data_IF_114081055917
#
_entry.id   IF_114081055917
#
_cell.length_a   1.000
_cell.length_b   1.000
_cell.length_c   1.000
_cell.angle_alpha   90.00
_cell.angle_beta   90.00
_cell.angle_gamma   90.00
#
_symmetry.space_group_name_H-M   'P 1'
#
loop_
_entity.id
_entity.type
_entity.pdbx_description
1 polymer ?
#
# COMPACT_ATOMS: atom_id res chain seq x y z
N UNK A 1 -3.41 67.67 2.35
CA UNK A 1 -3.80 68.27 1.23
C UNK A 1 -4.26 66.72 0.15
N UNK A 2 -5.07 66.33 0.00
CA UNK A 2 -6.47 66.78 -0.08
C UNK A 2 -6.91 65.38 -1.29
N UNK A 3 -7.60 64.88 -0.55
CA UNK A 3 -9.35 64.72 -0.56
C UNK A 3 -10.12 64.68 -2.17
N UNK A 4 -10.97 63.61 -2.28
CA UNK A 4 -11.82 64.15 -3.03
C UNK A 4 -12.46 62.57 -3.93
N UNK A 5 -13.51 61.69 -4.16
CA UNK A 5 -14.56 61.55 -3.64
C UNK A 5 -15.00 60.59 -4.50
N UNK A 6 -15.88 59.70 -3.79
CA UNK A 6 -17.38 59.29 -4.12
C UNK A 6 -17.69 58.82 -5.67
N UNK A 7 -18.15 57.70 -6.17
CA UNK A 7 -19.71 57.49 -6.10
C UNK A 7 -20.28 56.77 -6.36
N UNK A 8 -21.54 56.18 -5.96
CA UNK A 8 -22.59 54.85 -5.43
C UNK A 8 -23.48 55.00 -6.84
N UNK A 9 -23.51 53.71 -7.58
CA UNK A 9 -24.73 53.70 -8.48
C UNK A 9 -25.23 52.10 -8.10
N UNK A 10 -26.35 52.34 -7.33
CA UNK A 10 -26.99 50.84 -7.55
C UNK A 10 -28.41 50.95 -8.38
N UNK A 11 -28.11 49.58 -9.33
CA UNK A 11 -29.43 49.28 -9.89
C UNK A 11 -29.83 47.60 -9.80
N UNK A 12 -31.40 47.62 -8.55
CA UNK A 12 -32.30 47.16 -8.34
C UNK A 12 -32.99 46.75 -9.46
N UNK A 13 -32.78 45.24 -9.97
CA UNK A 13 -33.74 44.39 -10.81
C UNK A 13 -34.39 43.12 -10.45
N UNK A 14 -35.65 43.10 -10.69
CA UNK A 14 -36.38 42.01 -10.00
C UNK A 14 -36.75 40.79 -10.20
N UNK A 15 -37.21 39.66 -9.52
CA UNK A 15 -37.42 38.55 -9.68
C UNK A 15 -38.13 38.26 -11.13
N UNK A 16 -37.69 36.77 -11.51
CA UNK A 16 -38.42 36.39 -11.94
C UNK A 16 -38.54 34.17 -11.59
N UNK A 17 -39.56 34.35 -10.78
CA UNK A 17 -39.20 32.46 -10.63
C UNK A 17 -39.22 31.99 -11.71
N UNK A 18 -38.56 30.97 -12.55
CA UNK A 18 -39.16 29.60 -13.02
C UNK A 18 -38.36 28.44 -12.89
N UNK A 19 -39.79 27.62 -12.05
CA UNK A 19 -39.35 26.24 -11.69
C UNK A 19 -39.03 25.24 -12.50
N UNK A 20 -38.09 24.65 -12.68
CA UNK A 20 -37.40 23.56 -13.59
C UNK A 20 -37.23 22.01 -12.94
N UNK A 21 -37.45 21.11 -12.94
CA UNK A 21 -37.04 20.17 -12.70
C UNK A 21 -35.69 19.70 -12.12
N UNK A 22 -35.26 19.18 -10.72
CA UNK A 22 -33.85 18.67 -10.52
C UNK A 22 -33.94 17.40 -11.12
N UNK A 23 -33.44 17.23 -12.11
CA UNK A 23 -32.32 16.09 -12.40
C UNK A 23 -31.17 15.51 -11.76
N UNK A 24 -31.03 14.90 -11.01
CA UNK A 24 -30.33 14.04 -10.28
C UNK A 24 -29.11 13.54 -11.59
N UNK A 25 -28.28 13.67 -11.55
CA UNK A 25 -27.15 13.36 -12.56
C UNK A 25 -26.74 11.61 -11.51
N UNK A 26 -26.96 10.92 -12.13
CA UNK A 26 -26.13 9.66 -11.63
C UNK A 26 -24.69 9.91 -11.73
N UNK A 27 -23.90 9.48 -11.16
CA UNK A 27 -22.20 9.48 -10.86
C UNK A 27 -21.58 8.15 -12.58
N UNK A 28 -21.56 8.95 -13.15
CA UNK A 28 -20.78 7.95 -14.00
C UNK A 28 -19.23 8.01 -13.71
N UNK A 29 -18.91 6.69 -13.20
CA UNK A 29 -17.07 6.72 -13.25
C UNK A 29 -17.13 6.27 -14.37
N UNK A 30 -16.07 7.33 -14.94
CA UNK A 30 -15.24 7.42 -15.98
C UNK A 30 -14.36 6.83 -15.46
N UNK A 31 -13.61 5.64 -15.39
CA UNK A 31 -12.52 5.23 -15.41
C UNK A 31 -11.53 5.30 -16.42
N UNK A 32 -11.48 6.78 -16.63
CA UNK A 32 -9.93 7.16 -17.78
C UNK A 32 -8.99 6.38 -17.11
N UNK A 33 -8.06 4.91 -17.70
CA UNK A 33 -6.74 4.73 -17.31
C UNK A 33 -5.96 5.48 -17.90
N UNK A 34 -5.53 6.79 -17.00
CA UNK A 34 -4.51 7.30 -16.94
C UNK A 34 -3.02 6.73 -16.83
N UNK A 35 -1.95 6.24 -17.64
CA UNK A 35 -0.84 5.38 -17.01
C UNK A 35 -0.18 7.16 -16.89
N UNK A 36 -0.33 7.33 -15.11
CA UNK A 36 0.78 8.27 -14.36
C UNK A 36 2.30 8.07 -14.49
N UNK A 37 3.07 8.87 -15.00
CA UNK A 37 4.37 8.21 -14.32
C UNK A 37 4.24 8.97 -13.19
N UNK A 38 4.86 8.01 -12.51
CA UNK A 38 4.52 8.69 -10.64
C UNK A 38 5.57 9.06 -10.15
N UNK A 39 6.80 9.93 -11.02
CA UNK A 39 7.96 10.68 -10.45
C UNK A 39 7.95 12.10 -11.35
N UNK A 40 6.72 12.83 -11.39
CA UNK A 40 7.16 14.15 -12.11
C UNK A 40 6.58 15.35 -10.88
N UNK A 41 7.85 15.73 -10.00
CA UNK A 41 7.70 16.90 -9.30
C UNK A 41 6.62 17.89 -9.77
N UNK A 42 5.61 17.96 -8.29
CA UNK A 42 5.46 19.12 -8.61
C UNK A 42 6.09 20.94 -8.37
N UNK A 43 5.95 21.53 -9.19
CA UNK A 43 6.89 22.54 -9.92
C UNK A 43 7.74 22.14 -10.65
N UNK A 44 7.53 21.66 -11.85
CA UNK A 44 8.97 21.20 -12.30
C UNK A 44 8.12 22.74 -13.66
N UNK A 45 9.66 23.00 -14.28
CA UNK A 45 9.82 23.83 -15.29
C UNK A 45 8.95 23.50 -16.65
N UNK A 46 8.37 22.39 -16.73
CA UNK A 46 7.59 22.11 -17.74
C UNK A 46 6.21 22.36 -17.60
N UNK A 47 5.70 23.11 -18.22
CA UNK A 47 3.87 23.60 -18.19
C UNK A 47 2.85 22.97 -18.88
N UNK A 48 2.75 21.58 -18.94
CA UNK A 48 1.67 20.82 -19.70
C UNK A 48 0.35 21.11 -19.01
N UNK A 49 -0.64 20.75 -19.37
CA UNK A 49 -2.01 20.57 -18.58
C UNK A 49 -1.74 19.43 -17.78
N UNK A 50 -1.89 19.92 -16.59
CA UNK A 50 -2.22 19.01 -15.09
C UNK A 50 -3.16 18.25 -14.97
N UNK A 51 -2.87 17.36 -14.83
CA UNK A 51 -3.81 16.05 -14.14
C UNK A 51 -4.86 16.64 -13.18
N UNK A 52 -6.17 16.96 -13.38
CA UNK A 52 -6.90 17.25 -12.69
C UNK A 52 -7.23 16.14 -11.14
N UNK A 53 -6.43 15.51 -10.62
CA UNK A 53 -6.90 14.91 -9.34
C UNK A 53 -6.59 15.51 -8.20
N UNK A 54 -7.78 15.23 -7.76
CA UNK A 54 -8.36 16.07 -6.85
C UNK A 54 -7.24 15.99 -5.39
N UNK A 55 -6.84 14.88 -4.92
CA UNK A 55 -5.47 15.33 -4.30
C UNK A 55 -4.06 15.04 -4.53
N UNK A 56 -3.48 15.77 -3.77
CA UNK A 56 -1.60 16.23 -4.13
C UNK A 56 -1.29 14.90 -4.11
N UNK A 57 -0.03 14.64 -4.78
CA UNK A 57 0.81 13.24 -4.55
C UNK A 57 1.69 13.80 -3.48
N UNK A 58 2.23 13.17 -2.18
CA UNK A 58 2.80 13.20 -0.99
C UNK A 58 4.66 13.50 -1.77
N UNK A 59 5.13 14.43 -1.51
CA UNK A 59 6.87 14.57 -1.84
C UNK A 59 7.14 14.67 -0.40
N UNK A 60 8.85 14.76 -0.70
CA UNK A 60 9.55 15.31 0.59
C UNK A 60 9.74 16.75 1.20
N UNK A 61 8.65 17.60 0.05
CA UNK A 61 8.48 19.05 0.96
C UNK A 61 7.34 18.77 1.64
N UNK A 62 6.65 17.39 1.42
CA UNK A 62 4.85 17.94 2.19
C UNK A 62 5.52 17.03 3.59
N UNK A 63 6.24 15.61 3.34
CA UNK A 63 6.70 15.39 4.58
C UNK A 63 7.73 16.52 5.44
N UNK A 64 8.35 17.07 4.89
CA UNK A 64 9.05 18.68 5.38
C UNK A 64 8.08 19.13 6.46
N UNK A 65 7.39 19.83 5.67
CA UNK A 65 6.09 20.68 5.98
C UNK A 65 5.23 20.40 7.15
N UNK A 66 4.94 18.97 6.78
CA UNK A 66 4.32 18.04 7.85
C UNK A 66 4.70 18.36 9.05
N UNK A 67 6.20 17.35 9.18
CA UNK A 67 6.96 17.47 10.38
C UNK A 67 7.47 18.92 11.13
N UNK A 68 7.69 20.30 10.20
CA UNK A 68 7.21 21.48 10.79
C UNK A 68 6.38 21.99 11.59
N UNK A 69 5.36 21.58 11.31
CA UNK A 69 4.13 21.58 11.91
C UNK A 69 3.69 20.88 12.86
N UNK A 70 4.76 20.14 13.25
CA UNK A 70 4.60 18.64 14.58
C UNK A 70 3.05 18.01 13.89
N UNK A 71 2.43 17.85 12.48
CA UNK A 71 1.74 16.88 12.41
C UNK A 71 2.02 15.64 11.71
N UNK A 72 1.22 14.28 12.32
CA UNK A 72 1.86 13.48 12.82
C UNK A 72 1.99 12.84 11.20
N UNK A 73 3.07 12.02 10.83
CA UNK A 73 3.25 11.27 9.05
C UNK A 73 3.13 9.83 9.74
N UNK A 74 2.08 9.44 8.33
CA UNK A 74 1.63 8.02 8.52
C UNK A 74 2.57 7.58 7.54
N UNK A 75 2.90 5.67 7.70
CA UNK A 75 3.35 4.78 7.16
C UNK A 75 2.83 3.37 6.86
N UNK A 76 2.51 3.09 6.22
CA UNK A 76 2.26 1.88 5.66
C UNK A 76 3.26 0.79 5.03
N UNK A 77 3.25 -0.36 4.87
CA UNK A 77 3.97 -1.11 4.26
C UNK A 77 2.96 -1.95 3.15
N UNK A 78 3.34 -1.90 1.97
CA UNK A 78 2.76 -2.59 0.58
C UNK A 78 3.90 -3.50 -0.03
N UNK A 79 2.87 -4.60 -0.24
CA UNK A 79 3.72 -5.76 -1.35
C UNK A 79 3.29 -5.73 -2.59
N UNK A 80 1.81 -5.59 -2.74
CA UNK A 80 1.41 -5.77 -4.23
C UNK A 80 -0.02 -4.60 -4.82
N UNK A 81 -0.04 -4.61 -5.58
CA UNK A 81 -1.10 -3.77 -6.31
C UNK A 81 -2.53 -3.88 -5.43
N UNK A 82 -3.51 -4.78 -4.73
CA UNK A 82 -4.45 -4.50 -4.11
C UNK A 82 -3.74 -3.69 -2.58
N UNK A 83 -3.14 -4.18 -2.30
CA UNK A 83 -2.20 -3.44 -1.15
C UNK A 83 -1.84 -2.15 -0.95
N UNK A 84 -1.40 -1.56 -2.08
CA UNK A 84 -1.11 -0.02 -2.66
C UNK A 84 -2.14 0.87 -3.14
N UNK A 85 -3.30 -0.12 -3.72
CA UNK A 85 -4.53 1.10 -3.69
C UNK A 85 -5.29 0.95 -2.37
N UNK A 86 -5.29 0.33 -1.18
CA UNK A 86 -5.70 0.42 0.01
C UNK A 86 -5.25 1.52 0.30
N UNK A 87 -3.62 1.86 0.63
CA UNK A 87 -3.21 2.69 1.12
C UNK A 87 -3.38 4.24 0.34
N UNK A 88 -3.62 3.80 -1.05
CA UNK A 88 -3.49 5.42 -1.66
C UNK A 88 -5.01 5.70 -1.50
N UNK A 89 -6.23 4.71 -1.30
CA UNK A 89 -7.91 5.79 -0.85
C UNK A 89 -7.50 5.83 0.42
N UNK A 90 -6.93 5.25 1.76
CA UNK A 90 -6.79 5.54 2.62
C UNK A 90 -6.23 7.43 2.91
N UNK A 91 -5.28 7.94 2.09
CA UNK A 91 -4.71 8.85 2.29
C UNK A 91 -3.31 8.44 3.10
N UNK A 92 -2.81 7.80 3.13
CA UNK A 92 -1.33 7.35 3.77
C UNK A 92 -0.26 8.07 3.26
N UNK A 93 0.41 8.91 3.96
CA UNK A 93 1.31 9.85 3.38
C UNK A 93 3.06 9.03 2.98
N UNK A 94 2.60 7.86 3.21
CA UNK A 94 4.08 7.34 2.37
C UNK A 94 3.90 5.74 2.52
N UNK A 95 4.21 5.09 1.50
CA UNK A 95 4.02 3.71 1.12
C UNK A 95 5.44 2.90 1.12
N UNK A 96 5.23 1.82 2.11
CA UNK A 96 6.58 1.46 2.14
C UNK A 96 6.69 -0.11 1.55
N UNK A 97 7.59 -0.17 0.50
CA UNK A 97 7.63 -1.02 -0.23
C UNK A 97 8.94 -2.22 1.07
N UNK A 98 8.44 -3.03 1.88
CA UNK A 98 9.62 -3.60 3.10
C UNK A 98 10.23 -4.64 2.86
N UNK A 99 11.18 -4.67 2.94
CA UNK A 99 11.66 -6.33 2.90
C UNK A 99 11.42 -7.51 3.79
N UNK A 100 10.57 -6.98 4.75
CA UNK A 100 9.77 -7.79 5.32
C UNK A 100 8.81 -8.42 4.93
N UNK A 101 8.26 -8.27 3.49
CA UNK A 101 7.91 -8.75 2.25
C UNK A 101 8.46 -10.63 2.02
N UNK A 102 9.38 -10.53 2.80
CA UNK A 102 10.12 -11.67 2.94
C UNK A 102 9.57 -12.53 3.93
N UNK A 103 9.68 -11.84 5.00
CA UNK A 103 8.22 -12.56 5.94
C UNK A 103 6.62 -13.02 5.91
N UNK A 104 6.30 -12.22 5.38
CA UNK A 104 5.00 -11.60 5.71
C UNK A 104 4.04 -11.94 4.26
N UNK A 105 4.99 -11.96 2.83
CA UNK A 105 4.42 -12.49 1.54
C UNK A 105 4.81 -13.72 1.34
N UNK A 106 6.31 -14.31 1.41
CA UNK A 106 6.83 -15.28 1.23
C UNK A 106 7.50 -16.18 1.88
N UNK A 107 6.95 -16.14 3.30
CA UNK A 107 7.09 -16.80 4.49
C UNK A 107 8.18 -17.35 5.19
N UNK A 108 9.19 -16.40 5.09
CA UNK A 108 10.25 -16.97 5.32
C UNK A 108 10.66 -16.31 6.96
N UNK A 109 11.17 -16.82 7.71
CA UNK A 109 11.86 -16.50 9.40
C UNK A 109 12.25 -14.97 9.56
N UNK A 110 12.90 -14.89 8.24
CA UNK A 110 13.77 -13.16 8.40
C UNK A 110 13.63 -12.69 7.29
N UNK A 111 14.37 -11.54 7.40
CA UNK A 111 14.47 -10.49 5.57
C UNK A 111 15.12 -10.67 4.99
N UNK A 112 16.11 -11.73 5.37
CA UNK A 112 17.31 -12.18 5.09
C UNK A 112 17.45 -12.88 3.56
N UNK A 113 16.42 -13.56 3.29
CA UNK A 113 16.24 -14.39 2.16
C UNK A 113 15.67 -13.68 0.99
N UNK A 114 15.21 -12.16 1.16
CA UNK A 114 14.56 -11.69 0.00
C UNK A 114 15.66 -11.24 -1.14
N UNK A 115 15.54 -11.33 -2.02
CA UNK A 115 16.49 -10.64 -3.12
C UNK A 115 16.05 -9.17 -3.69
N UNK A 116 17.18 -8.79 -4.68
CA UNK A 116 16.98 -7.34 -4.80
C UNK A 116 15.84 -7.42 -6.08
N UNK A 117 15.98 -8.42 -6.61
CA UNK A 117 14.79 -8.89 -7.90
C UNK A 117 13.47 -9.00 -7.67
N UNK A 118 13.25 -9.81 -6.83
CA UNK A 118 11.97 -9.95 -5.68
C UNK A 118 11.27 -9.00 -5.30
N UNK A 119 12.62 -7.80 -4.49
CA UNK A 119 11.97 -6.84 -4.18
C UNK A 119 11.62 -5.33 -5.36
N UNK A 120 12.32 -5.65 -6.26
CA UNK A 120 11.78 -4.97 -7.87
C UNK A 120 10.32 -5.41 -8.57
N UNK A 121 10.11 -6.49 -8.11
CA UNK A 121 8.58 -7.56 -8.41
C UNK A 121 7.70 -6.03 -7.47
N UNK A 122 7.71 -6.69 -6.15
CA UNK A 122 7.18 -5.72 -5.26
C UNK A 122 6.81 -4.31 -5.45
N UNK A 123 7.80 -3.82 -5.85
CA UNK A 123 7.87 -2.20 -6.30
C UNK A 123 7.47 -1.86 -7.39
N UNK A 124 7.64 -2.65 -8.19
CA UNK A 124 6.42 -2.40 -9.63
C UNK A 124 5.05 -2.55 -9.40
N UNK A 125 5.01 -3.74 -8.45
CA UNK A 125 3.19 -4.04 -8.59
C UNK A 125 2.70 -2.72 -7.42
N UNK A 126 3.01 -2.20 -6.52
CA UNK A 126 2.87 -0.98 -5.59
C UNK A 126 2.86 0.43 -6.51
N UNK A 127 4.01 0.54 -7.06
CA UNK A 127 4.21 1.69 -7.93
C UNK A 127 3.03 1.40 -9.02
N UNK A 128 2.57 1.30 -9.01
CA UNK A 128 1.11 0.84 -10.31
C UNK A 128 -0.24 1.16 -9.45
N UNK A 129 -0.31 0.84 -8.18
CA UNK A 129 -1.29 0.70 -7.08
C UNK A 129 -1.32 1.91 -6.51
N UNK A 130 -0.37 2.58 -6.21
CA UNK A 130 -0.67 3.87 -5.22
C UNK A 130 0.50 5.18 -5.94
N UNK A 131 -0.39 6.24 -6.36
CA UNK A 131 -0.24 7.37 -6.87
C UNK A 131 0.10 8.66 -5.55
N UNK A 132 -0.73 8.55 -4.39
CA UNK A 132 -0.57 9.77 -3.83
C UNK A 132 0.38 9.51 -2.91
N UNK A 133 0.63 8.39 -2.08
CA UNK A 133 1.89 8.29 -0.92
C UNK A 133 3.07 8.58 -1.91
N UNK A 134 3.98 9.06 -1.07
CA UNK A 134 5.37 8.94 -1.49
C UNK A 134 6.15 7.27 -1.14
N UNK A 135 6.59 6.91 -2.44
CA UNK A 135 6.64 5.65 -2.46
C UNK A 135 8.51 5.20 -2.48
N UNK A 136 8.39 4.16 -0.88
CA UNK A 136 10.00 3.94 -0.80
C UNK A 136 10.52 2.62 -0.43
N UNK A 137 11.71 2.08 -1.39
CA UNK A 137 11.78 0.65 -1.40
C UNK A 137 12.94 0.69 -0.28
N UNK A 138 12.65 -0.41 0.21
CA UNK A 138 14.01 -1.04 0.96
C UNK A 138 15.25 -1.35 0.19
N UNK A 139 15.82 -1.24 0.70
CA UNK A 139 17.87 -1.99 -0.06
C UNK A 139 17.72 -3.56 0.63
N UNK A 140 17.33 -4.63 0.33
CA UNK A 140 17.46 -5.96 1.04
C UNK A 140 18.92 -6.24 1.31
N UNK A 141 19.48 -7.04 2.37
CA UNK A 141 20.21 -7.20 2.79
C UNK A 141 21.04 -8.05 1.29
N UNK A 142 22.79 -7.63 1.90
CA UNK A 142 23.21 -8.31 0.57
C UNK A 142 23.77 -6.87 -0.72
N UNK A 143 22.34 -6.46 -0.52
CA UNK A 143 22.74 -5.45 -2.15
C UNK A 143 23.30 -3.82 -1.81
N UNK A 144 23.79 -3.78 -0.50
CA UNK A 144 24.73 -2.32 -0.36
C UNK A 144 25.68 -2.36 1.26
N UNK A 145 26.02 -3.65 1.34
CA UNK A 145 27.35 -3.94 2.25
C UNK A 145 28.50 -3.99 2.15
N UNK A 146 28.97 -4.47 0.90
CA UNK A 146 29.87 -4.57 0.10
C UNK A 146 30.82 -3.40 -0.10
N UNK A 147 30.92 -2.50 -0.55
CA UNK A 147 31.00 -0.70 -1.11
C UNK A 147 29.53 0.05 -1.31
N UNK A 148 30.28 1.74 -1.38
CA UNK A 148 29.05 2.51 -1.95
C UNK A 148 28.66 2.39 -3.36
N UNK A 149 29.55 1.83 -3.88
CA UNK A 149 29.21 1.88 -5.52
C UNK A 149 28.37 0.84 -5.62
N UNK A 150 28.02 -0.64 -5.30
CA UNK A 150 27.16 -1.45 -4.60
C UNK A 150 25.88 -1.15 -4.96
N UNK A 151 25.91 0.17 -3.43
CA UNK A 151 24.59 0.39 -2.70
C UNK A 151 23.74 1.66 -3.73
N UNK A 152 24.68 2.55 -4.44
CA UNK A 152 24.25 3.53 -5.00
C UNK A 152 23.55 2.73 -6.61
N UNK A 153 24.23 1.85 -6.99
CA UNK A 153 23.50 0.73 -8.58
C UNK A 153 22.81 0.05 -7.81
N UNK A 154 22.67 -0.40 -6.62
CA UNK A 154 20.90 -1.29 -6.10
C UNK A 154 20.22 0.11 -5.44
N UNK A 155 20.13 1.24 -5.20
CA UNK A 155 19.11 2.46 -5.10
C UNK A 155 18.71 2.84 -6.28
N UNK A 156 19.41 2.80 -7.28
CA UNK A 156 19.55 3.35 -8.52
C UNK A 156 18.36 2.36 -9.47
N UNK A 157 18.45 1.03 -9.75
CA UNK A 157 17.87 -0.03 -9.49
C UNK A 157 16.44 0.31 -8.59
N UNK A 158 16.45 0.45 -7.84
CA UNK A 158 14.80 0.83 -6.95
C UNK A 158 14.41 1.67 -7.78
N UNK A 159 14.65 2.69 -7.91
CA UNK A 159 14.16 4.00 -8.49
C UNK A 159 13.74 3.83 -10.16
N UNK A 160 14.51 3.59 -10.39
CA UNK A 160 14.53 2.99 -12.22
C UNK A 160 13.60 1.90 -12.88
N UNK A 161 13.69 0.92 -12.05
CA UNK A 161 13.28 -0.17 -12.36
C UNK A 161 11.67 -0.55 -11.21
N UNK A 162 12.18 -0.62 -9.84
CA UNK A 162 11.14 -0.34 -9.10
C UNK A 162 9.81 0.49 -8.87
N UNK A 163 10.25 1.86 -9.83
CA UNK A 163 9.40 3.20 -10.09
C UNK A 163 9.32 3.79 -8.37
N UNK A 164 10.13 3.89 -7.69
CA UNK A 164 10.43 4.38 -6.17
C UNK A 164 10.76 6.02 -6.06
N UNK A 165 10.11 6.16 -5.43
CA UNK A 165 10.87 7.65 -4.97
C UNK A 165 11.84 8.00 -4.18
N UNK A 166 12.51 7.22 -3.20
CA UNK A 166 13.27 7.05 -2.41
C UNK A 166 13.53 5.77 -1.78
N UNK A 167 14.76 5.66 -0.87
CA UNK A 167 14.80 4.21 -0.70
C UNK A 167 15.30 4.23 0.81
N UNK A 168 15.18 2.89 1.32
CA UNK A 168 15.48 2.74 2.98
C UNK A 168 16.61 1.88 2.86
N UNK A 169 17.46 2.37 3.97
CA UNK A 169 18.54 0.84 4.39
C UNK A 169 18.55 1.31 6.28
N UNK A 170 19.30 -0.22 6.60
CA UNK A 170 19.28 -0.29 7.91
C UNK A 170 21.17 -0.30 7.98
N UNK A 171 20.69 0.65 9.34
CA UNK A 171 21.93 -0.09 10.16
C UNK A 171 22.60 1.63 9.70
N UNK A 172 24.05 1.77 11.10
CA UNK A 172 24.68 2.73 10.97
C UNK A 172 25.82 2.78 11.65
N UNK A 173 26.20 1.57 10.90
CA UNK A 173 28.37 0.80 11.08
C UNK A 173 28.66 2.40 9.73
N UNK A 174 29.48 2.94 10.35
CA UNK A 174 30.27 3.32 9.37
C UNK A 174 30.47 3.21 8.43
N UNK A 175 30.61 2.54 7.46
CA UNK A 175 30.73 1.53 6.11
C UNK A 175 28.49 1.61 5.78
N UNK A 176 27.74 1.68 6.60
CA UNK A 176 26.40 2.13 6.42
C UNK A 176 26.49 3.48 6.06
N UNK A 177 27.03 4.03 7.00
CA UNK A 177 27.06 5.93 7.21
C UNK A 177 27.28 6.72 5.75
N UNK A 178 28.82 5.59 5.24
CA UNK A 178 29.60 6.17 3.97
C UNK A 178 28.19 5.45 2.60
N UNK A 179 27.49 4.61 3.02
CA UNK A 179 26.79 4.04 1.87
C UNK A 179 25.80 5.25 1.61
N UNK A 180 25.08 5.37 2.73
CA UNK A 180 24.15 6.24 2.51
C UNK A 180 23.91 7.62 2.27
N UNK A 181 25.60 8.32 2.67
CA UNK A 181 26.02 9.89 1.70
C UNK A 181 26.14 9.19 0.69
N UNK A 182 26.77 8.02 0.08
CA UNK A 182 27.31 8.11 -1.82
C UNK A 182 26.09 8.15 -2.49
N UNK A 183 24.91 7.49 -1.56
CA UNK A 183 23.01 6.93 -2.33
C UNK A 183 22.89 8.44 -2.25
N UNK A 184 22.83 9.52 -1.13
CA UNK A 184 22.40 10.93 -1.37
C UNK A 184 22.89 12.00 -2.22
N UNK A 185 24.65 11.56 -2.48
CA UNK A 185 25.42 12.68 -3.35
C UNK A 185 25.11 11.91 -4.98
N UNK A 186 24.60 10.96 -5.26
CA UNK A 186 24.25 10.33 -6.18
C UNK A 186 22.47 11.24 -6.52
N UNK A 187 21.90 11.78 -5.44
CA UNK A 187 20.72 12.83 -5.64
C UNK A 187 19.72 11.64 -5.42
N UNK A 188 20.03 10.92 -4.66
CA UNK A 188 18.41 9.90 -4.41
C UNK A 188 18.48 10.22 -3.06
N UNK A 189 17.03 10.29 -2.44
CA UNK A 189 16.73 10.12 -1.27
C UNK A 189 16.67 8.85 -0.23
N UNK A 190 17.10 9.14 0.82
CA UNK A 190 17.51 7.97 1.60
C UNK A 190 17.13 8.21 3.05
N UNK A 191 16.00 7.20 3.61
CA UNK A 191 15.31 7.02 5.11
C UNK A 191 16.22 6.15 5.75
N UNK A 192 17.03 6.78 6.60
CA UNK A 192 17.47 5.73 7.43
C UNK A 192 16.81 5.10 7.98
N UNK A 193 17.29 3.79 8.74
CA UNK A 193 16.80 3.22 10.10
C UNK A 193 18.03 2.33 11.31
N UNK A 194 17.20 2.71 12.52
CA UNK A 194 18.38 2.48 13.64
C UNK A 194 17.30 2.00 14.23
N UNK A 195 18.24 1.39 15.74
CA UNK A 195 17.50 0.53 16.87
C UNK A 195 17.84 -0.66 16.42
N UNK A 196 16.49 -1.58 16.71
CA UNK A 196 16.25 -2.82 15.99
C UNK A 196 16.84 -2.59 14.08
N UNK A 197 17.50 -3.62 13.94
CA UNK A 197 17.72 -3.80 12.57
C UNK A 197 17.33 -5.26 11.61
N UNK A 198 16.17 -5.64 11.54
CA UNK A 198 15.91 -7.00 11.00
C UNK A 198 17.46 -7.85 10.58
N UNK A 199 17.97 -6.97 9.39
CA UNK A 199 19.19 -7.68 8.31
C UNK A 199 20.26 -8.37 9.30
N UNK A 200 20.33 -7.58 10.62
CA UNK A 200 21.51 -7.56 11.23
C UNK A 200 21.29 -8.65 12.58
N UNK A 201 20.13 -9.89 12.30
CA UNK A 201 19.97 -10.61 13.08
C UNK A 201 20.53 -11.55 13.61
N UNK A 202 21.79 -11.62 12.44
CA UNK A 202 22.56 -12.60 13.24
C UNK A 202 23.77 -12.59 14.17
N UNK A 203 23.79 -11.32 13.95
CA UNK A 203 25.21 -10.07 14.61
C UNK A 203 24.43 -10.13 15.94
N UNK A 204 22.69 -9.24 16.01
CA UNK A 204 22.02 -8.92 17.55
C UNK A 204 21.30 -10.33 18.07
N UNK A 205 21.46 -11.77 17.97
CA UNK A 205 21.66 -12.60 18.11
C UNK A 205 19.83 -12.80 18.32
N UNK A 206 19.00 -12.53 17.22
CA UNK A 206 17.90 -12.39 17.12
C UNK A 206 17.23 -10.99 17.29
N UNK A 207 15.67 -10.61 17.36
CA UNK A 207 14.90 -9.82 17.07
C UNK A 207 14.89 -9.25 18.44
N UNK A 208 15.94 -8.25 19.02
CA UNK A 208 16.38 -8.03 19.82
C UNK A 208 16.06 -6.10 20.65
N UNK A 209 15.30 -5.54 20.95
CA UNK A 209 14.92 -4.20 21.19
C UNK A 209 16.70 -3.75 21.58
N UNK A 210 16.75 -2.22 21.20
CA UNK A 210 17.74 -1.66 21.01
C UNK A 210 17.96 -0.79 22.20
N UNK A 211 18.78 -0.23 22.37
CA UNK A 211 18.83 1.06 23.33
C UNK A 211 17.94 1.43 25.14
N UNK A 212 18.49 -0.33 25.78
CA UNK A 212 17.94 -0.76 27.40
C UNK A 212 19.13 -0.55 28.30
N UNK A 213 19.97 -0.04 27.52
CA UNK A 213 21.11 0.78 28.68
C UNK A 213 21.88 2.30 28.27
N UNK A 214 22.65 2.91 29.11
CA UNK A 214 23.57 3.57 29.22
C UNK A 214 23.65 3.76 27.12
N UNK A 215 24.76 3.25 27.14
CA UNK A 215 25.62 3.13 26.33
C UNK A 215 25.31 2.55 25.11
N UNK A 216 23.84 2.04 24.81
CA UNK A 216 23.40 1.56 23.62
C UNK A 216 22.15 3.04 23.28
N UNK A 217 21.48 3.26 24.48
CA UNK A 217 20.86 4.29 24.43
C UNK A 217 21.65 5.63 23.51
N UNK A 218 22.72 6.03 24.10
CA UNK A 218 23.35 6.92 23.41
C UNK A 218 23.63 6.58 22.17
N UNK A 219 24.00 5.34 21.62
CA UNK A 219 24.42 4.81 20.53
C UNK A 219 23.27 4.61 19.21
N UNK A 220 21.45 4.93 19.83
CA UNK A 220 20.82 5.05 18.94
C UNK A 220 20.76 6.34 18.10
N UNK A 221 20.97 7.57 19.29
CA UNK A 221 20.98 9.13 18.93
C UNK A 221 22.02 9.78 18.25
N UNK A 222 23.53 9.22 18.82
CA UNK A 222 24.48 9.27 18.08
C UNK A 222 24.70 8.66 16.19
N UNK A 223 24.13 7.67 16.18
CA UNK A 223 24.02 7.11 14.77
C UNK A 223 22.69 7.52 13.79
N UNK A 224 21.33 7.83 14.74
CA UNK A 224 20.69 8.99 14.34
C UNK A 224 20.68 10.10 13.71
N UNK A 225 21.44 10.75 14.39
CA UNK A 225 22.33 12.07 13.91
C UNK A 225 23.50 11.75 12.87
N UNK A 226 24.15 10.90 13.05
CA UNK A 226 25.58 10.36 11.91
C UNK A 226 24.40 10.73 10.37
N UNK A 227 22.98 9.20 10.45
CA UNK A 227 22.71 9.42 9.20
C UNK A 227 22.45 10.79 8.72
N UNK A 228 21.51 11.87 9.59
CA UNK A 228 21.32 12.94 8.98
C UNK A 228 22.12 13.93 8.46
N UNK A 229 22.88 14.07 9.17
CA UNK A 229 24.77 14.23 8.58
C UNK A 229 24.65 13.77 7.13
N UNK A 230 24.84 12.69 6.82
CA UNK A 230 24.58 11.91 5.69
C UNK A 230 23.79 12.52 4.10
N UNK A 231 22.93 12.80 5.32
CA UNK A 231 22.09 13.69 4.09
C UNK A 231 20.49 12.46 4.06
N UNK A 232 20.30 11.43 4.63
CA UNK A 232 18.31 11.31 4.96
C UNK A 232 17.89 12.17 5.61
N UNK A 233 16.72 12.02 4.90
CA UNK A 233 15.91 12.89 5.34
C UNK A 233 14.65 12.60 6.49
N UNK A 234 14.95 11.40 6.70
CA UNK A 234 13.88 10.87 7.97
C UNK A 234 14.75 9.46 8.41
N UNK A 235 14.72 9.33 9.38
CA UNK A 235 15.23 7.89 10.18
C UNK A 235 14.15 7.48 11.02
N UNK A 236 13.44 5.73 10.95
CA UNK A 236 13.29 4.44 11.10
C UNK A 236 14.00 4.43 12.42
N UNK A 237 12.76 4.51 13.90
CA UNK A 237 13.49 3.92 15.00
C UNK A 237 12.80 2.64 15.36
N UNK A 238 13.28 1.54 15.67
CA UNK A 238 12.74 0.60 15.53
C UNK A 238 13.00 -0.23 16.98
N UNK A 239 12.14 -0.29 17.70
CA UNK A 239 12.15 -1.74 19.12
C UNK A 239 13.36 -0.39 20.47
N UNK A 240 12.70 0.39 19.96
CA UNK A 240 13.94 1.63 21.07
C UNK A 240 13.02 1.86 22.08
N UNK A 241 13.37 2.07 23.16
CA UNK A 241 12.32 2.64 24.62
C UNK A 241 12.41 3.93 24.39
N UNK A 242 10.82 4.26 24.70
CA UNK A 242 10.36 5.77 24.48
C UNK A 242 10.93 6.80 24.83
N UNK A 243 11.70 7.11 25.72
CA UNK A 243 12.27 7.86 26.35
C UNK A 243 13.45 8.15 25.25
N UNK A 244 14.37 7.11 25.11
CA UNK A 244 15.34 7.07 23.72
C UNK A 244 15.24 7.26 22.69
N UNK A 245 13.34 7.08 21.67
CA UNK A 245 13.05 7.91 20.89
C UNK A 245 12.63 9.05 20.55
N UNK A 246 12.04 9.85 22.23
CA UNK A 246 12.00 10.79 22.51
C UNK A 246 12.93 11.63 21.96
N UNK A 247 14.21 11.60 22.70
CA UNK A 247 15.75 11.99 22.58
C UNK A 247 15.70 12.34 21.74
N UNK A 248 15.79 11.22 20.87
CA UNK A 248 16.38 11.04 19.41
C UNK A 248 15.83 12.05 18.05
N UNK A 249 14.38 11.87 18.78
CA UNK A 249 13.83 13.35 17.85
C UNK A 249 13.56 14.26 18.15
N UNK A 250 13.95 14.69 19.43
CA UNK A 250 14.13 16.32 19.75
C UNK A 250 15.53 16.45 19.22
N UNK A 251 16.60 15.80 19.05
CA UNK A 251 17.84 16.36 18.67
C UNK A 251 18.18 16.17 17.03
N UNK A 252 16.90 15.83 16.24
CA UNK A 252 17.50 15.99 15.32
C UNK A 252 16.26 16.91 14.35
N UNK A 253 16.78 17.18 13.26
CA UNK A 253 16.10 18.39 12.68
C UNK A 253 15.10 17.86 11.41
N UNK A 254 15.36 16.39 11.36
CA UNK A 254 14.38 15.55 10.45
C UNK A 254 13.37 14.74 10.83
N UNK A 255 12.36 14.23 10.10
CA UNK A 255 11.30 13.48 10.62
C UNK A 255 12.02 12.04 11.57
N UNK A 256 11.31 11.30 12.71
CA UNK A 256 11.21 10.18 13.00
C UNK A 256 10.37 9.54 12.69
N UNK A 257 10.27 8.51 12.10
CA UNK A 257 8.79 7.31 11.94
C UNK A 257 9.64 6.13 12.77
N UNK A 258 8.57 5.86 13.85
CA UNK A 258 8.42 4.79 15.41
C UNK A 258 7.96 3.75 14.74
N UNK A 259 8.50 2.33 14.72
CA UNK A 259 8.13 1.32 15.16
C UNK A 259 8.54 0.61 16.18
N UNK A 260 7.86 0.17 17.06
CA UNK A 260 7.56 -0.23 18.63
C UNK A 260 8.63 0.84 19.49
N UNK A 261 8.82 2.10 18.95
CA UNK A 261 9.22 2.97 19.69
C UNK A 261 8.38 4.22 20.66
N UNK A 262 7.48 3.92 20.60
CA UNK A 262 6.55 4.74 21.72
C UNK A 262 6.17 5.74 20.50
N UNK A 263 5.08 6.70 21.52
CA UNK A 263 4.46 7.83 20.51
C UNK A 263 5.14 9.57 20.39
N UNK A 264 6.31 9.05 20.66
CA UNK A 264 7.17 10.42 20.15
C UNK A 264 7.98 10.72 19.28
N UNK A 265 7.99 9.89 18.55
CA UNK A 265 8.28 10.23 16.72
C UNK A 265 7.54 10.88 16.05
N UNK A 266 7.92 11.81 15.08
CA UNK A 266 6.96 12.16 14.06
C UNK A 266 6.16 11.93 13.67
N UNK A 267 6.13 9.91 13.03
CA UNK A 267 5.24 9.71 12.75
C UNK A 267 5.86 7.71 13.12
N UNK A 268 4.30 7.21 12.46
CA UNK A 268 4.59 5.61 12.88
C UNK A 268 4.30 4.95 11.80
N UNK A 269 5.51 3.97 11.80
CA UNK A 269 4.91 2.70 10.83
C UNK A 269 4.23 1.64 11.22
N UNK A 270 3.53 0.96 10.26
CA UNK A 270 3.47 -0.81 10.61
C UNK A 270 3.49 -1.49 9.51
N UNK A 271 3.77 -2.85 9.61
CA UNK A 271 3.84 -3.55 8.77
C UNK A 271 1.84 -4.18 8.41
N UNK A 272 1.58 -4.12 7.03
CA UNK A 272 0.23 -4.13 6.24
C UNK A 272 -0.57 -5.22 7.26
N UNK A 273 0.22 -6.36 6.47
CA UNK A 273 -0.85 -8.00 7.45
C UNK A 273 -1.04 -7.92 8.74
N UNK A 274 -0.14 -7.28 9.56
CA UNK A 274 0.21 -7.56 10.80
C UNK A 274 -0.70 -6.70 11.26
N UNK A 275 -1.01 -5.15 10.91
CA UNK A 275 -1.98 -4.16 11.42
C UNK A 275 -3.33 -4.53 10.94
N UNK A 276 -3.35 -5.49 10.15
CA UNK A 276 -5.00 -5.87 9.41
C UNK A 276 -4.88 -7.44 9.91
N UNK A 277 -4.36 -8.00 10.78
CA UNK A 277 -4.47 -9.52 11.57
C UNK A 277 -5.01 -10.57 10.41
N UNK A 278 -3.84 -10.28 9.52
CA UNK A 278 -4.18 -11.33 8.02
C UNK A 278 -3.82 -12.57 8.34
N UNK A 279 -2.19 -12.77 8.97
CA UNK A 279 -1.71 -13.73 9.58
C UNK A 279 -2.17 -14.90 10.24
N UNK A 280 -3.08 -15.87 10.74
CA UNK A 280 -3.38 -16.53 11.48
C UNK A 280 -2.88 -18.07 11.65
N UNK A 281 -1.78 -17.75 10.99
CA UNK A 281 -0.86 -19.42 10.65
C UNK A 281 0.02 -19.30 12.12
N UNK A 282 -0.41 -20.30 12.79
CA UNK A 282 0.73 -20.66 14.23
C UNK A 282 2.13 -19.81 14.25
N UNK A 283 2.71 -20.18 12.83
CA UNK A 283 4.18 -19.97 12.63
C UNK A 283 4.38 -18.05 12.59
N UNK A 284 3.14 -17.55 12.03
CA UNK A 284 3.15 -16.44 12.09
C UNK A 284 2.70 -15.82 13.21
N UNK A 285 1.66 -16.16 14.30
CA UNK A 285 1.31 -15.67 15.27
C UNK A 285 2.58 -15.45 16.44
N UNK A 286 3.58 -16.77 16.23
CA UNK A 286 4.27 -16.25 17.10
C UNK A 286 5.13 -15.24 16.84
N UNK A 287 5.24 -14.57 15.19
CA UNK A 287 6.52 -13.74 15.05
C UNK A 287 5.31 -12.02 14.58
N UNK A 288 4.21 -12.10 15.20
CA UNK A 288 3.35 -10.94 15.09
C UNK A 288 4.22 -10.04 16.40
N UNK A 289 4.70 -8.68 16.63
CA UNK A 289 5.17 -8.19 17.30
C UNK A 289 4.35 -7.69 18.12
N UNK A 290 4.95 -7.62 19.49
CA UNK A 290 4.10 -7.37 20.61
C UNK A 290 3.48 -5.67 20.70
N UNK A 291 4.14 -4.60 20.10
CA UNK A 291 4.20 -3.37 19.87
C UNK A 291 2.82 -3.44 18.58
N UNK A 292 2.65 -4.23 17.86
CA UNK A 292 1.23 -3.92 16.63
C UNK A 292 0.38 -4.29 17.37
N UNK A 293 -0.81 -3.22 17.10
CA UNK A 293 -1.80 -2.62 17.42
C UNK A 293 -2.60 -3.63 15.79
N UNK A 294 -3.32 -4.43 15.89
CA UNK A 294 -4.32 -5.01 15.25
C UNK A 294 -5.57 -4.29 14.79
N UNK A 295 -5.86 -3.47 13.82
CA UNK A 295 -6.88 -2.41 13.59
C UNK A 295 -8.19 -3.54 13.11
N UNK A 296 -7.87 -4.50 12.61
CA UNK A 296 -9.14 -5.47 12.08
C UNK A 296 -8.32 -6.94 12.03
N UNK A 297 -9.51 -7.90 12.08
CA UNK A 297 -8.99 -9.82 11.90
C UNK A 297 -9.02 -10.00 10.48
N UNK A 298 -8.77 -9.40 9.69
CA UNK A 298 -8.97 -9.97 7.95
C UNK A 298 -8.82 -11.90 7.79
N UNK A 299 -7.92 -11.71 8.35
CA UNK A 299 -7.53 -13.49 8.15
C UNK A 299 -8.82 -14.51 8.77
N UNK A 300 -9.89 -13.79 9.55
CA UNK A 300 -11.16 -14.49 10.09
C UNK A 300 -12.29 -14.33 8.87
N UNK A 301 -11.79 -12.81 8.28
CA UNK A 301 -13.04 -12.79 7.71
C UNK A 301 -12.41 -13.46 6.37
N UNK A 302 -11.36 -14.16 5.62
CA UNK A 302 -10.83 -14.57 4.73
C UNK A 302 -11.07 -16.07 4.81
N UNK A 303 -11.19 -16.55 5.86
CA UNK A 303 -11.30 -18.45 6.23
C UNK A 303 -12.66 -18.15 6.43
N UNK A 304 -13.53 -17.53 6.90
CA UNK A 304 -15.41 -17.59 6.52
C UNK A 304 -15.75 -17.23 5.42
N UNK A 305 -15.33 -16.45 4.36
CA UNK A 305 -15.46 -16.49 2.97
C UNK A 305 -14.85 -18.04 2.40
N UNK A 306 -13.53 -18.37 1.89
CA UNK A 306 -13.34 -19.92 1.99
C UNK A 306 -13.93 -20.83 2.12
N UNK A 307 -14.84 -20.79 3.25
CA UNK A 307 -15.25 -21.79 4.40
C UNK A 307 -16.77 -22.15 3.35
N UNK A 308 -17.13 -20.95 3.45
CA UNK A 308 -18.67 -20.57 2.93
C UNK A 308 -18.35 -21.01 1.32
N UNK A 309 -17.78 -20.62 0.43
CA UNK A 309 -17.53 -20.96 -1.03
C UNK A 309 -17.50 -22.49 -0.91
N UNK A 310 -16.48 -23.12 0.21
CA UNK A 310 -16.12 -24.08 -0.59
C UNK A 310 -17.60 -25.09 0.18
N UNK A 311 -18.05 -24.87 0.85
CA UNK A 311 -19.91 -25.49 1.54
C UNK A 311 -20.71 -25.74 0.68
N UNK A 312 -20.29 -24.51 -0.73
CA UNK A 312 -21.46 -24.24 -1.59
C UNK A 312 -21.08 -24.84 -2.66
N UNK A 313 -20.09 -24.57 -3.04
CA UNK A 313 -19.64 -25.81 -4.33
C UNK A 313 -19.87 -27.33 -3.79
N UNK A 314 -19.29 -27.48 -2.61
CA UNK A 314 -19.94 -29.10 -1.64
C UNK A 314 -21.21 -29.13 -1.88
N UNK A 315 -21.93 -28.26 -1.45
CA UNK A 315 -23.78 -29.21 -1.91
C UNK A 315 -24.44 -28.86 -2.74
N UNK A 316 -23.54 -27.87 -3.96
CA UNK A 316 -23.99 -27.68 -5.33
C UNK A 316 -24.86 -25.91 -5.34
N UNK A 317 -25.25 -25.77 -4.30
CA UNK A 317 -26.00 -24.34 -4.12
C UNK A 317 -24.98 -23.43 -4.94
N UNK A 318 -23.63 -23.09 -4.92
CA UNK A 318 -23.24 -22.24 -5.97
C UNK A 318 -22.06 -23.24 -7.54
N UNK A 319 -22.21 -22.79 -9.22
CA UNK A 319 -23.14 -21.76 -8.91
C UNK A 319 -24.63 -21.59 -9.30
N UNK A 320 -25.24 -20.87 -8.64
CA UNK A 320 -26.23 -20.73 -8.25
C UNK A 320 -27.32 -19.76 -10.01
N UNK A 321 -28.18 -19.95 -10.11
CA UNK A 321 -28.75 -19.14 -11.69
C UNK A 321 -28.10 -17.60 -11.84
N UNK A 322 -27.52 -16.68 -10.95
CA UNK A 322 -27.34 -15.52 -10.86
C UNK A 322 -25.97 -16.00 -11.48
N UNK A 323 -25.35 -16.29 -10.98
CA UNK A 323 -23.69 -16.85 -11.87
C UNK A 323 -23.36 -18.09 -12.65
N UNK A 324 -24.80 -18.12 -13.80
CA UNK A 324 -24.99 -18.58 -14.73
C UNK A 324 -25.18 -18.00 -15.90
N UNK A 325 -24.49 -16.66 -16.03
CA UNK A 325 -24.98 -15.95 -17.41
C UNK A 325 -25.29 -15.99 -18.66
N UNK A 326 -24.36 -17.39 -18.95
CA UNK A 326 -24.10 -17.47 -20.76
C UNK A 326 -25.55 -18.58 -20.80
N UNK A 327 -26.58 -17.91 -21.75
CA UNK A 327 -27.27 -18.59 -22.38
C UNK A 327 -27.63 -19.40 -23.60
N UNK A 328 -27.86 -19.95 -23.89
CA UNK A 328 -28.10 -20.80 -25.36
C UNK A 328 -30.27 -20.62 -26.03
N UNK A 329 -30.06 -20.59 -26.93
CA UNK A 329 -31.56 -20.28 -27.50
C UNK A 329 -32.15 -21.70 -26.98
N UNK A 330 -33.22 -21.99 -26.91
CA UNK A 330 -34.34 -23.30 -27.05
C UNK A 330 -33.97 -23.66 -28.42
N UNK A 331 -33.68 -22.84 -29.34
CA UNK A 331 -33.81 -23.52 -31.05
C UNK A 331 -32.13 -24.36 -30.89
N UNK A 332 -31.40 -23.75 -30.48
CA UNK A 332 -30.13 -23.96 -30.71
C UNK A 332 -30.21 -25.36 -29.75
N UNK A 333 -30.67 -25.36 -28.26
CA UNK A 333 -30.71 -26.68 -27.37
C UNK A 333 -31.04 -27.87 -28.17
N UNK A 334 -32.35 -27.55 -28.78
CA UNK A 334 -32.44 -28.78 -29.69
C UNK A 334 -31.56 -29.16 -30.58
N UNK A 335 -31.04 -28.21 -31.83
CA UNK A 335 -29.84 -28.41 -32.61
C UNK A 335 -29.05 -29.47 -31.74
N UNK A 336 -28.26 -28.97 -30.68
CA UNK A 336 -27.15 -29.20 -30.47
C UNK A 336 -27.50 -30.39 -29.69
N UNK A 337 -28.71 -31.09 -28.88
CA UNK A 337 -29.34 -32.32 -28.53
C UNK A 337 -28.97 -33.07 -29.73
N UNK A 338 -29.90 -32.74 -31.10
CA UNK A 338 -29.64 -33.93 -32.20
C UNK A 338 -28.16 -33.70 -32.69
N UNK A 339 -27.59 -33.11 -32.36
CA UNK A 339 -26.14 -33.52 -33.10
C UNK A 339 -25.38 -34.21 -32.20
N UNK A 340 -25.69 -34.20 -30.67
CA UNK A 340 -25.37 -35.23 -30.08
C UNK A 340 -25.33 -36.24 -29.88
N UNK A 341 -26.75 -36.58 -30.00
CA UNK A 341 -27.09 -38.47 -30.88
C UNK A 341 -27.10 -38.56 -31.87
N UNK A 342 -26.65 -37.71 -32.69
CA UNK A 342 -26.13 -37.94 -34.08
C UNK A 342 -24.81 -38.79 -34.17
N UNK A 343 -24.01 -38.05 -33.18
CA UNK A 343 -22.61 -38.86 -32.50
C UNK A 343 -22.57 -39.49 -32.04
N UNK A 344 -24.00 -40.48 -31.45
CA UNK A 344 -23.90 -41.30 -30.72
C UNK A 344 -23.57 -40.85 -29.53
N UNK A 345 -23.44 -40.03 -29.05
CA UNK A 345 -23.71 -39.44 -27.18
C UNK A 345 -24.58 -39.29 -26.95
N UNK A 346 -25.76 -40.32 -26.54
CA UNK A 346 -27.22 -40.14 -26.06
C UNK A 346 -27.18 -39.88 -24.44
N UNK A 347 -25.97 -40.18 -23.58
CA UNK A 347 -25.95 -39.63 -22.32
C UNK A 347 -25.76 -38.29 -21.91
N UNK A 348 -24.77 -37.92 -22.82
CA UNK A 348 -24.58 -36.31 -22.91
C UNK A 348 -25.99 -35.28 -23.48
N UNK A 349 -26.23 -35.89 -24.72
CA UNK A 349 -27.48 -35.38 -24.84
C UNK A 349 -28.76 -35.36 -23.76
N UNK A 350 -28.90 -36.36 -22.69
CA UNK A 350 -30.05 -36.81 -21.79
C UNK A 350 -29.73 -36.27 -21.03
N UNK A 351 -28.31 -35.74 -20.39
CA UNK A 351 -27.94 -34.82 -19.40
C UNK A 351 -28.10 -33.00 -20.16
N UNK A 352 -27.92 -33.06 -21.20
CA UNK A 352 -28.10 -31.70 -21.53
C UNK A 352 -29.45 -31.36 -21.47
N UNK A 353 -30.16 -32.23 -22.53
CA UNK A 353 -31.87 -31.94 -22.14
C UNK A 353 -32.00 -31.62 -20.22
N UNK A 354 -32.20 -32.96 -19.41
CA UNK A 354 -32.48 -32.31 -17.78
C UNK A 354 -32.04 -30.82 -17.46
N UNK A 355 -30.98 -30.50 -17.67
CA UNK A 355 -30.48 -29.48 -17.16
C UNK A 355 -31.34 -28.34 -17.48
N UNK A 356 -31.60 -27.98 -19.53
CA UNK A 356 -32.29 -26.99 -20.05
C UNK A 356 -34.07 -27.47 -19.29
N UNK A 357 -34.37 -28.23 -19.09
CA UNK A 357 -35.79 -28.31 -18.65
C UNK A 357 -35.93 -27.57 -17.12
N UNK A 358 -34.68 -27.88 -16.41
CA UNK A 358 -34.79 -27.22 -14.84
C UNK A 358 -34.25 -25.85 -15.34
N UNK A 359 -33.63 -25.17 -16.56
CA UNK A 359 -33.56 -23.61 -16.20
C UNK A 359 -34.93 -22.95 -16.62
N UNK A 360 -35.76 -23.57 -17.65
CA UNK A 360 -36.85 -23.48 -17.98
C UNK A 360 -37.94 -23.21 -16.42
N UNK A 361 -37.65 -24.03 -16.04
CA UNK A 361 -38.85 -24.45 -15.07
C UNK A 361 -38.27 -23.23 -13.85
N UNK A 362 -37.26 -22.83 -13.89
CA UNK A 362 -36.63 -21.75 -12.63
C UNK A 362 -37.23 -20.51 -13.07
N UNK A 363 -37.32 -20.10 -14.45
CA UNK A 363 -37.72 -18.75 -14.98
C UNK A 363 -40.07 -18.60 -15.16
N UNK A 364 -40.40 -19.51 -14.37
CA UNK A 364 -41.60 -19.27 -14.01
C UNK A 364 -42.08 -18.64 -12.71
N UNK A 365 -42.43 -16.90 -12.48
CA UNK A 365 -43.14 -16.75 -11.63
C UNK A 365 -44.01 -17.48 -10.24
N UNK A 366 -43.29 -17.62 -9.18
CA UNK A 366 -44.05 -18.62 -8.14
C UNK A 366 -45.91 -17.52 -8.13
N UNK A 367 -46.55 -18.29 -8.96
CA UNK A 367 -48.27 -18.19 -8.90
C UNK A 367 -48.37 -17.35 -7.73
N UNK A 368 -48.96 -16.25 -7.57
CA UNK A 368 -49.69 -15.54 -6.63
C UNK A 368 -51.06 -16.70 -5.91
N UNK A 369 -50.47 -17.31 -4.22
CA UNK A 369 -51.25 -17.33 -4.30
C UNK A 369 -51.87 -16.53 -3.00
N UNK A 370 -52.99 -15.40 -3.67
CA UNK A 370 -53.90 -15.03 -2.77
C UNK A 370 -55.22 -15.41 -2.60
N UNK A 371 -55.41 -16.02 -1.25
CA UNK A 371 -57.16 -15.48 -1.39
C UNK A 371 -57.13 -14.21 -0.19
#
# INVERSE_FOLDING_TARGET
>A
MGTFYNALLRLRCSASLVSRPSVCPSPQFLFAALRHFSNVPENSVYGGPRPQSPEKRVTLSHLRQKHHRGEPITVITAYDYPSAVHLDMAGIDVCLVGDSASMVVHGHDTTLPISLDEMLVHCRAVARGATHPLLIGDLPFGTYESNSNQAVDTAVRVLKEGGMDAIKLEGGSPSRITAAKAIVEAGIAVMGHVGLTPQAISVLGGFRPQGRNIASAVKVVETALALQEAGCFSVVLECVPAPVAAAATSALNIPTIGIGAGPFCSGQVLVYHDLLGMLQHPHHAKVTPKFCKQFAHVGDVINKALLDYKKEVTDGSFPGPDHSPYKISATDVNGFLNELQKMGLDKAASAAAAVAEKMDKSKLPNGENSP
#
